data_IF_696894159530
#
_entry.id   IF_696894159530
#
_cell.length_a   1.000
_cell.length_b   1.000
_cell.length_c   1.000
_cell.angle_alpha   90.00
_cell.angle_beta   90.00
_cell.angle_gamma   90.00
#
_symmetry.space_group_name_H-M   'P 1'
#
loop_
_entity.id
_entity.type
_entity.pdbx_description
1 polymer ?
#
# COMPACT_ATOMS: atom_id res chain seq x y z
N UNK A 1 -9.79 5.74 -0.71
CA UNK A 1 -9.59 4.37 0.12
C UNK A 1 -10.76 3.48 0.24
N UNK A 2 -12.15 4.31 -0.51
CA UNK A 2 -13.36 3.65 -0.01
C UNK A 2 -13.79 2.53 -1.36
N UNK A 3 -13.26 3.19 -2.44
CA UNK A 3 -13.59 2.34 -3.52
C UNK A 3 -12.69 1.14 -3.90
N UNK A 4 -11.51 1.13 -3.24
CA UNK A 4 -10.40 -0.13 -2.93
C UNK A 4 -11.33 -1.00 -1.67
N UNK A 5 -11.66 -0.13 -0.69
CA UNK A 5 -12.58 -0.77 0.19
C UNK A 5 -13.29 -2.02 -0.16
N UNK A 6 -14.41 -1.09 -0.84
CA UNK A 6 -16.01 -1.97 -0.97
C UNK A 6 -15.44 -2.87 -2.38
N UNK A 7 -14.05 -2.64 -3.29
CA UNK A 7 -13.97 -3.90 -4.35
C UNK A 7 -13.71 -4.80 -3.23
N UNK A 8 -12.68 -4.53 -2.01
CA UNK A 8 -12.20 -5.43 -1.25
C UNK A 8 -13.41 -6.67 -0.42
N UNK A 9 -14.16 -5.93 -0.20
CA UNK A 9 -15.36 -6.16 0.93
C UNK A 9 -16.27 -7.05 -0.08
N UNK A 10 -16.29 -6.31 -0.95
CA UNK A 10 -17.77 -6.97 -2.00
C UNK A 10 -17.74 -7.81 -2.98
N UNK A 11 -16.47 -7.51 -3.69
CA UNK A 11 -15.84 -8.61 -4.82
C UNK A 11 -15.22 -9.38 -3.83
N UNK A 12 -13.64 -8.62 -4.53
CA UNK A 12 -12.27 -9.31 -4.21
C UNK A 12 -12.37 -10.83 -3.11
N UNK A 13 -12.48 -10.32 -1.71
CA UNK A 13 -12.49 -11.39 -0.46
C UNK A 13 -13.74 -12.57 -0.89
N UNK A 14 -15.07 -11.90 -0.97
CA UNK A 14 -16.36 -12.97 -1.23
C UNK A 14 -15.53 -13.70 -2.12
N UNK A 15 -15.05 -13.69 -3.49
CA UNK A 15 -14.77 -15.07 -4.96
C UNK A 15 -13.11 -15.26 -4.12
N UNK A 16 -12.62 -15.13 -3.45
CA UNK A 16 -11.14 -15.44 -3.05
C UNK A 16 -12.17 -16.60 -2.14
N UNK A 17 -12.68 -16.45 -1.45
CA UNK A 17 -13.84 -17.33 -0.35
C UNK A 17 -14.33 -18.21 -1.20
N UNK A 18 -15.07 -18.01 -2.05
CA UNK A 18 -15.65 -18.78 -2.89
C UNK A 18 -15.25 -19.75 -3.52
N UNK A 19 -13.81 -19.46 -4.49
CA UNK A 19 -12.95 -20.60 -5.12
C UNK A 19 -11.98 -21.23 -4.03
N UNK A 20 -12.50 -21.48 -2.85
CA UNK A 20 -11.63 -21.57 -1.91
C UNK A 20 -10.61 -21.61 -1.23
N UNK A 21 -9.65 -19.89 -1.79
CA UNK A 21 -8.82 -19.38 -1.65
C UNK A 21 -8.89 -18.40 -0.76
N UNK A 22 -9.90 -18.73 0.33
CA UNK A 22 -9.54 -17.42 1.66
C UNK A 22 -8.54 -17.75 2.80
N UNK A 23 -7.55 -18.65 2.35
CA UNK A 23 -6.14 -18.77 3.06
C UNK A 23 -5.10 -17.56 2.65
N UNK A 24 -5.66 -17.37 1.43
CA UNK A 24 -4.60 -16.06 0.42
C UNK A 24 -4.44 -14.87 1.63
N UNK A 25 -3.91 -14.13 1.78
CA UNK A 25 -3.31 -13.04 2.53
C UNK A 25 -3.52 -12.14 1.57
N UNK A 26 -4.43 -11.09 2.13
CA UNK A 26 -4.93 -9.51 1.39
C UNK A 26 -4.05 -8.69 2.33
N UNK A 27 -3.02 -7.75 1.44
CA UNK A 27 -2.61 -6.74 2.22
C UNK A 27 -2.97 -5.27 1.23
N UNK A 28 -3.60 -4.67 2.15
CA UNK A 28 -3.92 -3.66 1.84
C UNK A 28 -3.35 -2.12 0.99
N UNK A 29 -3.62 -0.95 0.96
CA UNK A 29 -2.58 0.41 0.72
C UNK A 29 -1.14 0.30 -0.54
N UNK A 30 -0.73 -0.52 0.13
CA UNK A 30 0.40 -0.44 -1.07
C UNK A 30 0.93 0.38 -1.80
N UNK A 31 1.63 1.39 -0.95
CA UNK A 31 2.22 2.93 -1.12
C UNK A 31 2.64 3.80 -0.25
N UNK A 32 3.13 4.93 -0.40
CA UNK A 32 4.09 5.19 0.48
C UNK A 32 3.13 6.03 1.71
N UNK A 33 4.55 6.23 2.69
CA UNK A 33 3.90 5.88 4.48
C UNK A 33 2.98 7.60 5.03
N UNK A 34 2.92 8.33 3.86
CA UNK A 34 1.87 9.55 4.62
C UNK A 34 0.83 9.40 4.45
N UNK A 35 0.46 8.79 3.29
CA UNK A 35 -1.28 8.51 3.16
C UNK A 35 -1.64 7.20 4.18
N UNK A 36 -1.12 6.60 5.19
CA UNK A 36 -1.20 5.39 6.36
C UNK A 36 -2.59 5.85 6.78
N UNK A 37 -2.34 7.17 7.78
CA UNK A 37 -3.95 7.11 8.26
C UNK A 37 -4.79 7.21 7.63
N UNK A 38 -5.17 7.62 6.71
CA UNK A 38 -6.29 8.02 5.87
C UNK A 38 -6.98 6.59 5.48
N UNK A 39 -6.00 5.81 4.87
CA UNK A 39 -6.40 4.35 4.53
C UNK A 39 -6.37 3.51 5.51
N UNK A 40 -5.53 3.20 6.75
CA UNK A 40 -5.77 2.65 7.94
C UNK A 40 -7.41 2.88 8.21
N UNK A 41 -7.88 4.39 8.22
CA UNK A 41 -9.52 4.91 8.39
C UNK A 41 -10.37 4.17 8.15
N UNK A 42 -10.23 3.73 6.87
CA UNK A 42 -11.26 3.48 5.84
C UNK A 42 -11.23 2.03 5.81
N UNK A 43 -10.02 1.33 5.47
CA UNK A 43 -9.52 -0.54 5.76
C UNK A 43 -10.21 -0.85 6.97
N UNK A 44 -9.67 -0.44 8.22
CA UNK A 44 -9.73 -0.69 9.71
C UNK A 44 -11.11 -0.16 10.08
N UNK A 45 -11.85 0.86 9.42
CA UNK A 45 -13.50 1.36 10.03
C UNK A 45 -13.94 0.59 11.06
N UNK A 46 -14.04 -0.89 10.61
CA UNK A 46 -15.35 -1.73 11.29
C UNK A 46 -14.84 -3.43 11.21
N UNK A 47 -15.53 -4.28 11.77
CA UNK A 47 -15.24 -5.53 11.56
C UNK A 47 -15.11 -6.38 9.89
N UNK A 48 -16.14 -5.47 9.66
CA UNK A 48 -16.95 -5.61 8.05
C UNK A 48 -15.61 -5.25 6.96
N UNK A 49 -14.81 -4.25 7.44
CA UNK A 49 -13.48 -4.25 6.04
C UNK A 49 -12.68 -4.97 6.98
N UNK A 50 -12.42 -4.65 7.85
CA UNK A 50 -10.83 -5.44 9.04
C UNK A 50 -11.12 -6.88 8.62
N UNK A 51 -12.20 -7.55 8.73
CA UNK A 51 -11.68 -8.89 7.88
C UNK A 51 -10.92 -9.89 7.07
N UNK A 52 -11.11 -8.84 6.18
CA UNK A 52 -10.79 -8.79 4.07
C UNK A 52 -9.16 -8.62 4.15
N UNK A 53 -8.97 -7.83 4.72
CA UNK A 53 -7.50 -7.28 5.24
C UNK A 53 -6.91 -8.29 6.66
N UNK A 54 -5.19 -8.58 6.31
CA UNK A 54 -4.48 -9.40 6.71
C UNK A 54 -3.81 -8.51 7.15
N UNK A 55 -3.45 -7.07 6.62
CA UNK A 55 -2.59 -6.04 6.56
C UNK A 55 -2.33 -4.97 6.23
N UNK A 56 -1.44 -4.17 6.16
CA UNK A 56 -1.41 -2.82 5.10
C UNK A 56 0.43 -2.74 4.79
N UNK A 57 0.72 -2.81 3.49
CA UNK A 57 1.77 -2.65 2.49
C UNK A 57 2.20 -1.18 2.25
N UNK A 58 3.30 -0.90 2.56
CA UNK A 58 3.92 0.52 2.24
C UNK A 58 5.31 -0.04 1.76
N UNK A 59 5.35 1.44 0.52
CA UNK A 59 6.70 2.11 -0.03
C UNK A 59 7.63 2.70 0.43
N UNK A 60 9.00 3.26 -0.01
CA UNK A 60 9.96 3.80 0.66
C UNK A 60 10.22 5.60 0.06
N UNK A 61 9.58 5.54 -1.26
CA UNK A 61 9.70 6.69 -1.76
C UNK A 61 9.45 7.96 -1.60
N UNK A 62 8.56 8.27 -0.11
CA UNK A 62 8.58 9.91 0.10
C UNK A 62 9.33 10.83 0.52
N UNK A 63 10.55 9.99 0.88
CA UNK A 63 11.77 10.58 2.27
C UNK A 63 12.73 10.01 2.07
N UNK A 64 14.11 10.51 1.89
CA UNK A 64 15.43 10.24 2.27
C UNK A 64 15.77 10.54 3.35
N UNK A 65 15.11 11.80 4.32
CA UNK A 65 15.77 11.95 5.44
C UNK A 65 15.22 11.47 6.79
N UNK A 66 13.26 11.14 6.87
CA UNK A 66 12.53 10.83 7.75
C UNK A 66 11.70 9.78 7.22
N UNK A 67 11.87 8.51 8.00
CA UNK A 67 11.12 7.35 8.08
C UNK A 67 9.78 7.11 8.11
N UNK A 68 9.09 8.61 8.83
CA UNK A 68 7.63 8.86 9.03
C UNK A 68 6.89 7.97 10.23
N UNK A 69 7.62 7.72 11.67
CA UNK A 69 7.38 6.58 12.81
C UNK A 69 5.82 7.26 13.02
N UNK A 70 5.25 8.40 12.97
CA UNK A 70 3.77 8.52 13.73
C UNK A 70 3.11 8.22 12.69
N UNK A 71 3.26 7.99 11.45
CA UNK A 71 2.57 6.94 10.06
C UNK A 71 2.37 5.65 10.55
N UNK A 72 3.81 4.95 10.77
CA UNK A 72 3.19 3.65 10.95
C UNK A 72 3.18 3.14 12.12
N UNK A 73 3.29 3.99 13.29
CA UNK A 73 2.50 3.85 14.41
C UNK A 73 1.16 4.32 14.70
N UNK A 74 0.67 5.07 13.56
CA UNK A 74 -1.09 5.32 13.84
C UNK A 74 -1.15 3.84 13.31
N UNK A 75 -0.52 3.15 11.63
CA UNK A 75 -1.35 1.83 11.44
C UNK A 75 -1.57 0.94 12.62
N UNK A 76 -0.06 0.48 13.55
CA UNK A 76 -0.23 -0.20 14.39
C UNK A 76 -1.12 -0.02 15.75
N UNK A 77 -1.95 1.29 15.78
CA UNK A 77 -2.70 1.43 16.46
C UNK A 77 -3.75 1.26 16.33
N UNK A 78 -4.01 1.49 14.79
CA UNK A 78 -5.30 1.22 14.06
C UNK A 78 -6.11 -0.24 13.70
N UNK A 79 -4.76 -1.11 13.95
CA UNK A 79 -5.08 -2.46 14.03
C UNK A 79 -3.63 -3.31 14.35
N UNK A 80 -3.33 -3.20 15.49
CA UNK A 80 -2.81 -4.63 16.24
C UNK A 80 -1.70 -5.90 16.23
N UNK A 81 -3.39 -6.51 15.74
CA UNK A 81 -3.55 -7.54 14.98
C UNK A 81 -2.80 -8.20 13.50
N UNK A 82 -3.21 -6.41 13.13
CA UNK A 82 -2.60 -7.10 11.38
C UNK A 82 -0.97 -6.45 11.08
N UNK A 83 -0.62 -7.35 10.18
CA UNK A 83 0.11 -7.08 9.48
C UNK A 83 0.94 -5.80 9.10
N UNK A 84 2.27 -5.32 9.12
CA UNK A 84 2.25 -3.97 8.84
C UNK A 84 3.59 -4.38 7.74
N UNK A 85 3.98 -4.62 6.47
CA UNK A 85 4.74 -5.08 5.41
C UNK A 85 5.10 -3.95 4.41
N UNK A 86 6.67 -3.80 4.36
CA UNK A 86 7.62 -2.77 3.39
C UNK A 86 7.37 -3.99 2.28
N UNK A 87 6.88 -3.45 0.88
CA UNK A 87 6.04 -4.38 -0.11
C UNK A 87 7.29 -3.89 -0.98
N UNK A 88 8.16 -2.52 -1.41
CA UNK A 88 8.37 -1.95 -1.97
C UNK A 88 9.88 -0.66 -1.70
N UNK A 89 10.40 -0.17 -2.19
CA UNK A 89 11.62 0.48 -2.15
C UNK A 89 12.90 0.22 -2.57
N UNK A 90 13.18 1.51 -3.64
CA UNK A 90 14.35 1.48 -4.88
C UNK A 90 15.17 2.75 -4.33
N UNK A 91 16.36 2.76 -4.44
CA UNK A 91 17.14 4.10 -4.69
C UNK A 91 17.02 4.43 -6.05
N UNK A 92 16.22 5.64 -6.40
CA UNK A 92 16.34 6.60 -7.64
C UNK A 92 17.30 7.73 -7.39
N UNK A 93 17.71 7.80 -8.25
CA UNK A 93 18.76 8.85 -8.66
C UNK A 93 18.81 9.31 -10.53
N UNK A 94 17.70 9.29 -10.40
CA UNK A 94 17.75 9.89 -11.51
C UNK A 94 16.75 11.55 -11.47
N UNK A 95 17.63 12.38 -12.06
CA UNK A 95 17.05 13.91 -12.25
C UNK A 95 15.97 13.72 -13.30
N UNK A 96 15.13 14.40 -13.03
CA UNK A 96 13.98 14.40 -13.99
C UNK A 96 14.10 14.61 -15.18
N UNK A 97 13.76 14.29 -16.10
CA UNK A 97 13.83 15.01 -17.67
C UNK A 97 12.70 15.38 -18.11
N UNK A 98 12.52 16.64 -17.82
CA UNK A 98 11.82 17.21 -18.44
C UNK A 98 11.39 17.37 -19.76
N UNK A 99 9.64 17.20 -19.93
CA UNK A 99 9.23 17.42 -21.21
C UNK A 99 9.89 16.36 -21.83
N UNK A 100 10.33 15.18 -21.62
CA UNK A 100 11.12 14.42 -22.76
C UNK A 100 10.92 12.67 -22.33
N UNK A 101 9.23 12.61 -22.49
CA UNK A 101 8.85 11.19 -21.88
C UNK A 101 9.50 10.26 -22.79
N UNK A 102 10.21 10.56 -23.82
CA UNK A 102 10.86 9.47 -24.69
C UNK A 102 12.24 8.61 -23.73
N UNK A 103 12.45 9.65 -23.04
CA UNK A 103 13.82 8.90 -21.99
C UNK A 103 13.34 8.11 -21.02
N UNK A 104 12.39 8.11 -20.77
CA UNK A 104 12.10 6.79 -19.79
C UNK A 104 11.78 5.46 -20.21
N UNK A 105 12.13 5.40 -21.94
CA UNK A 105 11.89 4.44 -22.53
C UNK A 105 13.71 3.92 -23.44
N UNK A 106 14.70 4.48 -22.62
CA UNK A 106 15.64 4.44 -23.57
C UNK A 106 16.38 3.29 -22.18
N UNK A 107 17.66 2.95 -23.22
CA UNK A 107 18.35 1.51 -22.00
C UNK A 107 18.96 2.19 -21.12
N UNK A 108 19.35 3.71 -21.21
CA UNK A 108 20.26 4.32 -20.20
C UNK A 108 19.46 5.22 -19.48
N UNK A 109 18.15 4.92 -19.04
CA UNK A 109 17.26 5.32 -18.31
C UNK A 109 16.99 4.18 -17.28
N UNK A 110 17.21 4.95 -16.01
CA UNK A 110 17.52 4.38 -14.17
C UNK A 110 15.93 4.50 -14.09
N UNK A 111 15.35 3.03 -13.76
CA UNK A 111 14.55 3.25 -13.00
C UNK A 111 13.08 4.03 -12.33
N UNK A 112 12.48 4.30 -12.48
CA UNK A 112 11.12 5.12 -11.39
C UNK A 112 10.28 4.41 -10.64
N UNK A 113 11.00 4.43 -9.73
CA UNK A 113 9.91 3.66 -8.86
C UNK A 113 8.54 3.96 -8.84
#
# INVERSE_FOLDING_TARGET
PEEMTDFVVNHLGPHLEADGKGDLIIMGYDQNRQGVPEWADVMYRDDTTKRYYDGLAVHWYESTYDYFPDMLEYARNAAPEKILLQTEACVDNQVPVWRDDAWYWQKEATDWG
#
